data_IF_845741796816
#
_entry.id   IF_845741796816
#
_cell.length_a   1.000
_cell.length_b   1.000
_cell.length_c   1.000
_cell.angle_alpha   90.00
_cell.angle_beta   90.00
_cell.angle_gamma   90.00
#
_symmetry.space_group_name_H-M   'P 1'
#
loop_
_entity.id
_entity.type
_entity.pdbx_description
1 polymer ?
#
# COMPACT_ATOMS: atom_id res chain seq x y z
N UNK A 1 -8.33 5.42 23.37
CA UNK A 1 -8.00 4.17 22.63
C UNK A 1 -7.08 4.57 21.88
N UNK A 2 -6.50 3.66 21.90
CA UNK A 2 -4.77 3.93 21.52
C UNK A 2 -5.05 3.91 19.70
N UNK A 3 -3.94 4.38 18.58
CA UNK A 3 -3.78 4.31 17.32
C UNK A 3 -2.52 2.91 17.59
N UNK A 4 -3.29 1.94 16.38
CA UNK A 4 -2.27 1.12 15.93
C UNK A 4 -2.13 0.69 14.74
N UNK A 5 -0.84 1.10 14.39
CA UNK A 5 -0.72 0.69 12.52
C UNK A 5 0.25 -0.63 12.52
N UNK A 6 0.29 -1.07 11.12
CA UNK A 6 0.77 -1.92 11.07
C UNK A 6 2.05 -1.19 10.45
N UNK A 7 3.27 -1.70 10.91
CA UNK A 7 4.31 -1.07 10.99
C UNK A 7 5.78 -2.13 10.09
N UNK A 8 6.09 -2.19 9.14
CA UNK A 8 7.64 -2.75 8.75
C UNK A 8 8.63 -2.57 7.74
N UNK A 9 9.89 -2.59 8.22
CA UNK A 9 11.04 -2.68 7.64
C UNK A 9 11.08 -3.66 6.59
N UNK A 10 10.71 -2.60 5.14
CA UNK A 10 11.52 -3.23 4.20
C UNK A 10 12.35 -3.95 3.79
N UNK A 11 12.02 -5.34 2.54
CA UNK A 11 13.48 -6.51 2.76
C UNK A 11 14.83 -5.63 2.82
N UNK A 12 15.40 -4.69 1.75
CA UNK A 12 16.11 -3.88 1.88
C UNK A 12 16.53 -3.22 2.77
N UNK A 13 15.79 -2.97 3.66
CA UNK A 13 16.50 -2.02 4.65
C UNK A 13 16.35 -2.95 5.73
N UNK A 14 16.23 -4.76 5.84
CA UNK A 14 16.75 -5.69 7.27
C UNK A 14 18.37 -5.86 6.86
N UNK A 15 18.88 -4.97 8.01
CA UNK A 15 20.37 -5.39 8.98
C UNK A 15 20.04 -5.16 10.47
N UNK A 16 20.99 -5.91 11.23
CA UNK A 16 20.40 -5.76 12.77
C UNK A 16 20.92 -4.08 12.99
N UNK A 17 21.63 -3.18 12.48
CA UNK A 17 21.37 -2.00 12.95
C UNK A 17 20.52 -1.19 12.33
N UNK A 18 20.11 -1.37 11.16
CA UNK A 18 18.50 -1.19 10.88
C UNK A 18 17.25 -1.08 11.62
N UNK A 19 17.33 -2.62 11.69
CA UNK A 19 16.20 -2.82 13.10
C UNK A 19 16.49 -1.98 14.24
N UNK A 20 17.78 -2.39 15.01
CA UNK A 20 17.96 -1.80 16.28
C UNK A 20 18.06 0.28 16.32
N UNK A 21 18.10 0.38 14.98
CA UNK A 21 17.67 2.29 15.19
C UNK A 21 16.55 2.45 14.86
N UNK A 22 15.64 1.56 14.01
CA UNK A 22 13.72 1.84 13.71
C UNK A 22 13.49 1.98 15.26
N UNK A 23 13.74 0.17 15.81
CA UNK A 23 13.33 0.12 16.80
C UNK A 23 13.37 1.09 18.46
N UNK A 24 14.60 1.74 18.29
CA UNK A 24 15.01 3.06 18.68
C UNK A 24 14.25 4.82 18.12
N UNK A 25 14.20 4.63 17.17
CA UNK A 25 13.69 5.76 16.93
C UNK A 25 12.16 6.09 17.46
N UNK A 26 11.41 4.46 17.33
CA UNK A 26 10.09 4.46 16.84
C UNK A 26 9.53 4.61 19.01
N UNK A 27 10.63 3.55 19.79
CA UNK A 27 10.55 3.91 21.33
C UNK A 27 10.74 5.59 21.62
N UNK A 28 11.67 6.13 21.13
CA UNK A 28 11.79 7.73 21.52
C UNK A 28 10.42 8.55 20.84
N UNK A 29 9.16 8.40 20.10
CA UNK A 29 8.55 9.34 19.49
C UNK A 29 7.31 8.33 20.59
N UNK A 30 7.29 7.74 21.41
CA UNK A 30 6.36 7.17 22.34
C UNK A 30 5.63 5.76 21.70
N UNK A 31 6.11 5.02 20.22
CA UNK A 31 5.58 4.09 19.81
C UNK A 31 5.57 2.60 21.12
N UNK A 32 5.09 1.69 20.90
CA UNK A 32 5.08 1.06 21.85
C UNK A 32 4.64 -0.47 20.19
N UNK A 33 4.84 -1.60 20.89
CA UNK A 33 4.90 -3.03 20.04
C UNK A 33 4.50 -4.43 21.05
N UNK A 34 3.05 -4.58 20.26
CA UNK A 34 2.89 -5.83 21.28
C UNK A 34 3.44 -6.30 20.92
N UNK A 35 3.74 -7.22 19.29
CA UNK A 35 4.39 -8.32 18.89
C UNK A 35 5.55 -7.87 17.94
N UNK A 36 6.60 -8.22 18.02
CA UNK A 36 7.90 -7.74 16.62
C UNK A 36 7.88 -9.32 15.72
N UNK A 37 7.33 -9.38 14.67
CA UNK A 37 7.68 -10.77 14.00
C UNK A 37 8.44 -10.64 13.04
N UNK A 38 9.56 -11.79 12.69
CA UNK A 38 9.54 -11.59 11.21
C UNK A 38 8.73 -13.03 10.40
N UNK A 39 8.91 -12.51 8.87
CA UNK A 39 8.13 -13.17 7.79
C UNK A 39 8.88 -13.13 6.81
N UNK A 40 9.17 -14.37 6.21
CA UNK A 40 9.85 -14.93 5.26
C UNK A 40 9.34 -14.62 4.15
N UNK A 41 10.09 -14.94 2.85
CA UNK A 41 9.75 -14.75 1.63
C UNK A 41 8.54 -15.47 1.27
N UNK A 42 9.01 -16.93 1.45
CA UNK A 42 8.46 -18.12 1.09
C UNK A 42 7.15 -17.87 1.49
N UNK A 43 6.70 -17.68 2.82
CA UNK A 43 5.33 -17.29 3.58
C UNK A 43 4.78 -16.13 3.00
N UNK A 44 5.12 -15.02 2.48
CA UNK A 44 4.65 -13.47 2.16
C UNK A 44 4.52 -14.54 0.38
N UNK A 45 4.80 -15.46 0.01
CA UNK A 45 4.26 -15.83 -1.37
C UNK A 45 3.36 -16.73 -1.35
N UNK A 46 3.39 -17.97 -0.24
CA UNK A 46 2.63 -18.96 -0.14
C UNK A 46 0.73 -18.19 0.87
N UNK A 47 0.86 -17.32 1.18
CA UNK A 47 -0.40 -16.90 2.15
C UNK A 47 -0.53 -15.47 1.12
N UNK A 48 0.11 -15.55 0.14
CA UNK A 48 -0.26 -14.09 -1.01
C UNK A 48 -0.06 -12.77 -0.55
N UNK A 49 0.74 -12.70 1.20
CA UNK A 49 0.12 -11.16 1.67
C UNK A 49 0.36 -10.24 0.84
N UNK A 50 1.26 -9.77 -0.13
CA UNK A 50 1.32 -8.75 -0.74
C UNK A 50 0.53 -8.51 -1.74
N UNK A 51 0.13 -9.49 -2.17
CA UNK A 51 -1.25 -9.77 -3.45
C UNK A 51 -2.47 -8.96 -2.46
N UNK A 52 -2.90 -9.76 -0.94
CA UNK A 52 -3.66 -9.15 -0.28
C UNK A 52 -3.67 -7.99 0.19
N UNK A 53 -2.67 -7.17 0.66
CA UNK A 53 -2.37 -6.07 1.07
C UNK A 53 -2.85 -5.07 0.25
N UNK A 54 -1.90 -5.46 -1.35
CA UNK A 54 -2.46 -4.30 -2.20
C UNK A 54 -3.62 -4.88 -3.55
N UNK A 55 -4.67 -5.57 -2.77
CA UNK A 55 -5.45 -5.76 -3.20
C UNK A 55 -6.23 -5.47 -4.68
N UNK A 56 -6.26 -4.62 -4.99
CA UNK A 56 -7.03 -3.34 -6.24
C UNK A 56 -6.00 -3.44 -7.00
N UNK A 57 -4.49 -3.06 -6.27
CA UNK A 57 -3.41 -2.96 -7.77
C UNK A 57 -3.51 -4.48 -7.97
N UNK A 58 -3.12 -5.70 -7.55
CA UNK A 58 -2.54 -6.74 -7.30
C UNK A 58 -4.10 -7.39 -8.40
N UNK A 59 -4.98 -7.48 -8.22
CA UNK A 59 -6.22 -8.01 -8.72
C UNK A 59 -6.53 -7.22 -10.33
N UNK A 60 -6.67 -6.20 -10.29
CA UNK A 60 -6.43 -5.29 -11.83
C UNK A 60 -4.82 -5.50 -12.63
N UNK A 61 -4.04 -6.23 -11.67
CA UNK A 61 -2.44 -6.52 -12.64
C UNK A 61 -2.81 -7.58 -13.32
N UNK A 62 -3.05 -8.90 -11.89
CA UNK A 62 -2.89 -10.19 -12.60
C UNK A 62 -4.48 -10.94 -12.75
N UNK A 63 -5.53 -10.71 -12.60
CA UNK A 63 -6.44 -11.49 -11.87
C UNK A 63 -7.39 -11.20 -12.79
N UNK A 64 -7.62 -9.79 -13.00
CA UNK A 64 -9.06 -9.06 -13.92
C UNK A 64 -8.53 -9.13 -15.43
N UNK A 65 -9.85 -9.34 -16.58
CA UNK A 65 -9.09 -8.78 -17.33
C UNK A 65 -9.63 -7.25 -17.78
N UNK A 66 -9.27 -7.05 -18.52
CA UNK A 66 -9.28 -5.33 -18.92
C UNK A 66 -10.45 -5.20 -18.76
N UNK A 67 -11.51 -5.48 -19.49
CA UNK A 67 -12.56 -5.13 -19.42
C UNK A 67 -13.94 -5.93 -18.25
N UNK A 68 -13.55 -5.85 -17.20
CA UNK A 68 -13.95 -6.37 -16.19
C UNK A 68 -13.66 -5.25 -15.03
N UNK A 69 -12.46 -4.44 -15.39
CA UNK A 69 -11.85 -3.01 -14.73
C UNK A 69 -13.32 -2.38 -14.92
N UNK A 70 -13.37 -1.53 -13.66
CA UNK A 70 -14.17 -0.52 -13.05
C UNK A 70 -13.38 0.49 -12.99
N UNK A 71 -13.43 1.42 -14.39
CA UNK A 71 -12.54 2.50 -14.32
C UNK A 71 -13.39 3.38 -14.59
N UNK A 72 -13.15 4.69 -13.44
CA UNK A 72 -13.69 6.01 -12.99
C UNK A 72 -13.70 6.82 -14.19
N UNK A 73 -14.96 7.31 -14.59
CA UNK A 73 -15.17 8.57 -15.30
C UNK A 73 -14.28 9.70 -15.60
N UNK A 74 -13.70 10.02 -14.81
CA UNK A 74 -12.68 11.02 -14.61
C UNK A 74 -11.23 10.34 -15.36
N UNK A 75 -10.99 9.25 -14.97
CA UNK A 75 -10.08 8.26 -15.68
C UNK A 75 -9.74 7.76 -17.05
N UNK A 76 -11.01 7.54 -17.52
CA UNK A 76 -11.38 7.59 -19.18
C UNK A 76 -11.27 9.05 -19.75
N UNK A 77 -11.89 10.10 -19.25
CA UNK A 77 -11.66 11.40 -19.54
C UNK A 77 -9.92 11.68 -19.59
N UNK A 78 -9.14 11.37 -18.50
CA UNK A 78 -7.84 11.47 -18.70
C UNK A 78 -7.00 10.74 -19.72
N UNK A 79 -7.72 9.56 -19.76
CA UNK A 79 -6.54 8.59 -20.58
C UNK A 79 -7.06 9.13 -22.13
N UNK A 80 -8.10 9.59 -21.93
CA UNK A 80 -8.73 9.77 -23.98
C UNK A 80 -8.25 11.71 -23.65
N UNK A 81 -7.50 12.00 -22.93
CA UNK A 81 -7.04 13.73 -22.98
C UNK A 81 -5.84 13.27 -23.52
N UNK A 82 -4.84 11.64 -23.31
CA UNK A 82 -2.95 11.64 -22.97
C UNK A 82 -3.74 11.24 -24.64
N UNK A 83 -4.41 10.13 -24.68
CA UNK A 83 -4.17 9.07 -26.01
C UNK A 83 -4.51 9.77 -27.24
N UNK A 84 -5.79 10.19 -27.00
CA UNK A 84 -6.59 10.61 -28.55
C UNK A 84 -7.45 9.50 -28.79
N UNK A 85 -7.39 8.08 -28.09
CA UNK A 85 -8.48 7.11 -27.90
C UNK A 85 -9.06 6.86 -26.73
N UNK A 86 -10.28 5.81 -26.73
CA UNK A 86 -10.69 6.14 -25.62
C UNK A 86 -10.64 4.54 -25.22
N UNK A 87 -10.67 4.47 -23.78
CA UNK A 87 -10.74 2.90 -23.36
C UNK A 87 -11.24 1.81 -24.44
N UNK A 88 -12.71 1.96 -24.55
CA UNK A 88 -13.59 1.04 -25.05
C UNK A 88 -12.55 0.65 -26.98
N UNK A 89 -12.19 1.28 -27.14
CA UNK A 89 -11.18 1.46 -28.62
C UNK A 89 -10.40 0.97 -28.44
N UNK A 90 -9.25 0.98 -27.33
CA UNK A 90 -8.28 0.13 -27.09
C UNK A 90 -8.62 -1.34 -26.86
N UNK A 91 -9.48 -1.51 -25.77
CA UNK A 91 -10.14 -2.93 -25.45
C UNK A 91 -11.02 -3.75 -26.71
N UNK A 92 -11.72 -3.07 -27.80
CA UNK A 92 -12.11 -3.46 -28.87
C UNK A 92 -10.37 -3.72 -29.63
N UNK A 93 -9.47 -3.34 -29.75
CA UNK A 93 -8.48 -3.56 -30.69
C UNK A 93 -7.69 -4.68 -29.85
N UNK A 94 -8.06 -5.08 -28.76
CA UNK A 94 -7.20 -6.19 -28.11
C UNK A 94 -5.91 -5.35 -27.35
N UNK A 95 -5.78 -4.26 -26.99
CA UNK A 95 -4.36 -3.50 -27.08
C UNK A 95 -4.33 -2.91 -25.55
N UNK A 96 -5.61 -3.19 -24.76
CA UNK A 96 -5.62 -2.70 -23.26
C UNK A 96 -5.40 -4.33 -22.77
N UNK A 97 -4.03 -4.09 -22.07
CA UNK A 97 -3.81 -5.92 -21.47
C UNK A 97 -3.64 -5.49 -19.60
N UNK A 98 -4.08 -6.76 -19.07
CA UNK A 98 -3.05 -6.77 -17.97
C UNK A 98 -2.12 -7.02 -17.40
N UNK A 99 -0.76 -7.27 -16.77
CA UNK A 99 0.42 -7.75 -16.63
C UNK A 99 0.41 -9.43 -17.09
N UNK A 100 -0.65 -10.41 -17.12
CA UNK A 100 -0.25 -11.65 -17.06
C UNK A 100 -0.79 -11.53 -18.91
N UNK A 101 -2.00 -10.73 -19.15
CA UNK A 101 -2.25 -10.71 -20.82
C UNK A 101 -0.43 -10.66 -21.40
N UNK A 102 0.03 -9.57 -21.05
CA UNK A 102 1.24 -8.73 -21.12
C UNK A 102 2.46 -9.53 -21.38
N UNK A 103 2.75 -10.78 -20.61
CA UNK A 103 3.64 -11.37 -20.31
C UNK A 103 3.32 -11.93 -21.50
N UNK A 104 2.34 -12.97 -21.77
CA UNK A 104 2.13 -13.90 -22.61
C UNK A 104 2.00 -13.30 -24.22
N UNK A 105 1.92 -12.28 -24.23
CA UNK A 105 2.43 -11.22 -25.36
C UNK A 105 3.65 -10.90 -25.78
N UNK A 106 4.42 -10.50 -24.84
CA UNK A 106 5.37 -10.10 -24.71
C UNK A 106 6.47 -10.88 -24.79
N UNK A 107 6.64 -12.64 -24.95
CA UNK A 107 7.28 -13.54 -24.67
C UNK A 107 7.87 -14.48 -23.33
N UNK A 108 6.96 -13.36 -21.98
CA UNK A 108 7.36 -13.94 -20.93
C UNK A 108 8.61 -13.34 -20.54
N UNK A 109 8.75 -11.65 -20.41
CA UNK A 109 9.82 -11.50 -19.91
C UNK A 109 9.62 -11.42 -18.68
N UNK A 110 10.72 -10.83 -17.88
CA UNK A 110 11.20 -10.59 -16.41
C UNK A 110 9.98 -9.42 -15.96
N UNK A 111 9.83 -9.66 -14.84
CA UNK A 111 8.78 -8.86 -14.31
C UNK A 111 9.89 -7.15 -14.50
N UNK A 112 10.52 -7.22 -13.72
CA UNK A 112 11.60 -5.82 -14.28
C UNK A 112 11.76 -5.53 -15.45
N UNK A 113 11.67 -6.64 -16.44
CA UNK A 113 12.11 -5.96 -18.09
C UNK A 113 10.29 -5.53 -18.42
N UNK A 114 9.30 -6.14 -18.08
CA UNK A 114 7.76 -5.72 -17.74
C UNK A 114 7.62 -3.71 -17.39
N UNK A 115 8.41 -3.91 -15.79
CA UNK A 115 8.48 -2.56 -15.13
C UNK A 115 9.06 -1.85 -15.85
N UNK A 116 10.76 -2.25 -16.56
CA UNK A 116 11.11 -1.14 -17.64
C UNK A 116 10.35 -0.44 -18.39
N UNK A 117 9.84 -1.47 -19.54
CA UNK A 117 8.89 -1.38 -20.75
C UNK A 117 7.78 -0.08 -20.27
N UNK A 118 7.06 -0.31 -18.74
CA UNK A 118 5.83 0.23 -18.24
C UNK A 118 6.32 1.38 -18.03
N UNK A 119 7.64 1.70 -17.51
CA UNK A 119 7.74 3.02 -16.90
C UNK A 119 8.79 4.13 -17.75
N UNK A 120 9.10 3.49 -18.84
CA UNK A 120 9.84 4.09 -20.67
C UNK A 120 8.50 4.72 -21.10
N UNK A 121 6.93 4.34 -20.98
CA UNK A 121 6.44 4.68 -21.85
C UNK A 121 5.27 6.18 -20.76
N UNK A 122 4.72 6.26 -21.59
CA UNK A 122 3.54 7.11 -20.70
C UNK A 122 2.32 6.91 -20.32
N UNK A 123 2.56 7.47 -18.73
CA UNK A 123 1.63 6.56 -17.75
C UNK A 123 0.28 7.47 -17.55
N UNK A 124 -0.76 7.26 -17.33
CA UNK A 124 -2.01 8.27 -16.66
C UNK A 124 -2.38 7.26 -15.63
N UNK A 125 -2.86 8.05 -14.59
CA UNK A 125 -3.70 7.38 -13.51
C UNK A 125 -4.94 7.85 -13.89
N UNK A 126 -5.77 6.24 -13.85
CA UNK A 126 -7.13 6.28 -13.86
C UNK A 126 -8.02 5.82 -13.13
N UNK A 127 -7.75 6.17 -11.52
CA UNK A 127 -8.09 5.58 -10.14
C UNK A 127 -7.62 5.61 -9.19
N UNK A 128 -7.85 5.28 -7.97
CA UNK A 128 -7.52 5.13 -6.84
C UNK A 128 -7.04 3.47 -7.25
N UNK A 129 -5.23 3.20 -7.27
CA UNK A 129 -4.80 1.74 -7.32
C UNK A 129 -4.66 1.71 -8.66
N UNK A 130 -5.38 2.61 -9.38
CA UNK A 130 -5.53 1.87 -11.49
C UNK A 130 -4.43 2.80 -11.82
N UNK A 131 -3.82 2.16 -12.43
CA UNK A 131 -2.42 3.13 -13.70
C UNK A 131 -2.45 2.17 -14.86
N UNK A 132 -2.45 3.08 -16.29
CA UNK A 132 -1.96 2.44 -17.42
C UNK A 132 -0.94 3.25 -17.68
N UNK A 133 -0.14 2.77 -18.87
CA UNK A 133 1.15 3.04 -19.34
C UNK A 133 1.05 2.38 -20.70
N UNK A 134 1.09 3.41 -21.74
CA UNK A 134 1.21 2.94 -23.00
C UNK A 134 2.50 2.91 -23.74
N UNK A 135 3.27 1.68 -23.94
CA UNK A 135 4.24 1.12 -23.89
C UNK A 135 4.81 2.07 -25.14
N UNK A 136 5.91 2.63 -25.32
CA UNK A 136 6.98 3.34 -26.19
C UNK A 136 6.99 2.59 -27.90
N UNK A 137 7.14 1.09 -27.76
CA UNK A 137 7.45 0.37 -28.70
C UNK A 137 6.50 -0.40 -29.25
N UNK A 138 5.06 -0.47 -28.96
CA UNK A 138 3.84 -0.65 -29.20
C UNK A 138 2.81 -0.23 -28.99
N UNK A 139 1.85 -0.30 -29.92
CA UNK A 139 0.29 0.32 -29.41
C UNK A 139 -0.40 -0.54 -27.79
N UNK A 140 0.38 -1.15 -26.96
CA UNK A 140 -0.05 -2.03 -26.24
C UNK A 140 -0.15 -0.83 -25.09
N UNK A 141 -1.03 -0.78 -23.94
CA UNK A 141 -1.18 -0.23 -22.85
C UNK A 141 -1.57 -1.24 -21.92
N UNK A 142 -0.91 -1.23 -20.67
CA UNK A 142 -0.79 -2.35 -19.70
C UNK A 142 -1.03 -1.82 -18.59
N UNK A 143 -1.97 -2.49 -17.67
CA UNK A 143 -2.49 -2.11 -16.36
C UNK A 143 -1.51 -1.79 -15.43
N UNK A 144 -1.54 -1.21 -14.28
CA UNK A 144 -0.23 -1.72 -13.46
C UNK A 144 0.94 -2.51 -13.47
N UNK A 145 1.39 -2.57 -14.57
CA UNK A 145 2.87 -2.94 -15.16
C UNK A 145 4.13 -2.94 -14.22
N UNK A 146 4.20 -2.14 -13.45
CA UNK A 146 4.88 -2.12 -12.21
C UNK A 146 5.00 -3.26 -11.09
N UNK A 147 3.78 -3.72 -10.94
CA UNK A 147 3.37 -4.50 -9.89
C UNK A 147 3.49 -6.12 -9.75
N UNK A 148 4.19 -6.53 -10.66
CA UNK A 148 4.77 -7.64 -10.82
C UNK A 148 6.11 -7.44 -10.43
N UNK A 149 7.21 -6.52 -10.53
CA UNK A 149 8.62 -5.95 -9.93
C UNK A 149 8.52 -6.02 -8.53
N UNK A 150 7.33 -4.93 -8.29
CA UNK A 150 6.96 -4.59 -6.65
C UNK A 150 6.81 -5.66 -6.12
N UNK A 151 6.46 -7.00 -6.15
CA UNK A 151 6.03 -7.85 -5.52
C UNK A 151 7.28 -8.67 -5.66
N UNK A 152 8.15 -8.87 -6.13
CA UNK A 152 9.72 -9.51 -6.40
C UNK A 152 10.01 -8.57 -5.37
N UNK A 153 10.17 -7.62 -5.02
CA UNK A 153 10.89 -7.22 -3.78
C UNK A 153 10.53 -7.70 -2.07
N UNK A 154 9.71 -8.41 -2.23
CA UNK A 154 9.33 -8.57 -1.08
C UNK A 154 8.95 -10.23 -0.81
N UNK A 155 9.06 -11.25 -2.43
CA UNK A 155 9.18 -12.86 -1.83
C UNK A 155 9.81 -13.11 -3.03
N UNK A 156 11.05 -12.47 -3.05
CA UNK A 156 12.43 -13.21 -4.04
C UNK A 156 13.09 -14.12 -2.79
N UNK A 157 13.34 -15.07 -3.13
CA UNK A 157 13.86 -16.09 -1.95
C UNK A 157 15.07 -15.70 -1.13
N UNK A 158 15.00 -15.66 0.30
CA UNK A 158 16.21 -15.52 1.28
C UNK A 158 15.54 -14.08 1.48
N UNK A 159 14.76 -13.25 1.22
CA UNK A 159 14.16 -12.22 1.73
C UNK A 159 12.85 -12.54 3.14
N UNK A 160 13.25 -11.34 3.43
CA UNK A 160 11.98 -11.23 4.80
C UNK A 160 11.79 -9.77 5.20
N UNK A 161 10.90 -10.05 5.86
CA UNK A 161 10.11 -8.30 6.60
C UNK A 161 10.03 -8.99 8.20
N UNK A 162 10.33 -7.50 8.79
CA UNK A 162 10.45 -7.47 10.17
C UNK A 162 8.66 -6.37 10.19
N UNK A 163 8.65 -7.28 10.83
CA UNK A 163 6.88 -6.35 11.33
C UNK A 163 6.44 -6.03 12.60
N UNK A 164 5.66 -5.35 12.88
CA UNK A 164 5.30 -4.92 14.49
C UNK A 164 3.88 -4.27 14.43
N UNK A 165 2.86 -4.59 15.39
CA UNK A 165 1.93 -3.51 15.48
C UNK A 165 2.45 -2.79 16.52
N UNK A 166 2.44 -1.64 16.04
CA UNK A 166 2.80 -0.32 16.94
C UNK A 166 1.42 0.44 17.24
N UNK A 167 1.83 0.38 18.71
CA UNK A 167 0.72 1.00 19.36
C UNK A 167 0.99 2.78 19.63
N UNK A 168 0.60 3.54 19.66
CA UNK A 168 0.64 4.89 20.20
C UNK A 168 -0.44 6.14 20.62
N UNK A 169 -0.24 6.61 21.68
CA UNK A 169 -1.28 7.18 22.41
C UNK A 169 -1.41 8.44 21.35
N UNK A 170 -3.22 8.41 21.15
CA UNK A 170 -3.19 9.74 20.31
C UNK A 170 -2.92 11.47 21.28
N UNK A 171 -3.26 11.20 22.38
CA UNK A 171 -3.46 12.23 22.88
C UNK A 171 -1.88 13.05 22.93
N UNK A 172 -0.59 12.42 22.87
CA UNK A 172 0.96 12.51 23.21
C UNK A 172 1.70 12.23 21.28
N UNK A 173 0.88 11.63 20.84
CA UNK A 173 0.92 11.60 18.66
C UNK A 173 -0.10 11.10 17.80
N UNK A 174 -0.29 12.21 17.31
CA UNK A 174 -1.72 12.06 16.42
C UNK A 174 -1.37 11.46 15.42
N UNK A 175 -2.41 10.56 14.46
CA UNK A 175 -1.75 8.97 13.51
C UNK A 175 -1.20 10.38 12.45
N UNK A 176 -1.69 11.75 12.35
CA UNK A 176 -1.51 12.03 11.01
C UNK A 176 0.58 12.78 11.76
N UNK A 177 0.60 12.99 12.98
CA UNK A 177 2.30 13.19 13.10
C UNK A 177 2.81 12.04 13.32
N UNK A 178 2.25 11.28 13.56
CA UNK A 178 3.24 9.89 13.52
C UNK A 178 3.75 9.68 11.93
N UNK A 179 2.41 9.81 10.56
CA UNK A 179 3.27 9.57 9.45
C UNK A 179 4.35 10.64 9.30
N UNK A 180 3.77 12.37 9.38
CA UNK A 180 4.73 13.06 9.23
C UNK A 180 5.89 13.45 9.75
N UNK A 181 6.43 12.99 10.94
CA UNK A 181 7.10 13.27 11.96
C UNK A 181 8.17 12.17 12.13
N UNK A 182 6.88 11.52 12.26
CA UNK A 182 7.79 9.90 12.98
C UNK A 182 8.23 9.21 11.78
N UNK A 183 7.34 8.60 10.49
CA UNK A 183 7.30 7.60 9.65
C UNK A 183 8.42 8.75 8.29
N UNK A 184 7.74 9.89 8.34
CA UNK A 184 7.97 10.80 6.82
C UNK A 184 7.49 10.47 5.75
N UNK A 185 7.45 10.97 4.62
CA UNK A 185 6.95 11.41 3.20
C UNK A 185 7.79 9.79 2.73
N UNK A 186 6.86 9.46 1.62
CA UNK A 186 7.34 8.37 0.68
C UNK A 186 8.50 8.18 0.22
N UNK A 187 8.92 9.60 -0.35
CA UNK A 187 10.27 9.78 -0.68
C UNK A 187 10.89 10.09 0.04
N UNK A 188 12.12 9.67 0.63
CA UNK A 188 13.00 9.50 1.74
C UNK A 188 13.44 11.40 1.86
N UNK A 189 13.97 11.53 0.42
CA UNK A 189 14.29 13.21 0.03
C UNK A 189 13.30 14.17 0.37
N UNK A 190 12.35 13.97 0.54
CA UNK A 190 11.34 14.88 0.88
C UNK A 190 10.34 14.72 1.94
N UNK A 191 11.38 13.33 2.72
CA UNK A 191 11.27 13.73 4.67
C UNK A 191 11.55 14.35 5.35
N UNK A 192 10.39 14.56 6.31
CA UNK A 192 10.89 15.82 7.34
C UNK A 192 12.38 15.14 8.02
N UNK A 193 12.85 16.08 8.37
CA UNK A 193 14.09 16.17 9.08
C UNK A 193 13.91 15.11 10.11
N UNK A 194 14.39 14.22 10.84
CA UNK A 194 14.18 13.48 11.95
C UNK A 194 13.47 12.36 11.90
N UNK A 195 12.44 12.18 10.46
CA UNK A 195 11.66 11.22 10.21
C UNK A 195 12.67 10.20 9.99
N UNK A 196 12.06 8.94 10.21
CA UNK A 196 12.95 7.64 9.77
C UNK A 196 13.18 7.23 8.74
N UNK A 197 12.67 7.93 7.23
CA UNK A 197 12.46 7.61 5.80
C UNK A 197 13.57 8.09 5.54
N UNK A 198 13.82 9.76 5.67
CA UNK A 198 14.77 10.48 6.44
C UNK A 198 16.26 10.43 6.82
N UNK A 199 15.93 9.72 8.15
CA UNK A 199 17.13 9.52 8.80
C UNK A 199 17.37 8.01 8.23
N UNK A 200 17.19 6.93 7.34
CA UNK A 200 17.52 5.39 7.00
C UNK A 200 18.05 5.89 5.73
N UNK A 201 17.49 7.25 4.96
CA UNK A 201 18.84 7.50 3.69
C UNK A 201 19.23 8.07 4.08
N UNK A 202 19.52 9.07 4.74
CA UNK A 202 20.75 9.62 5.52
C UNK A 202 21.77 9.09 5.59
N UNK A 203 21.69 8.10 6.45
CA UNK A 203 22.41 6.82 7.32
C UNK A 203 23.03 6.04 6.90
N UNK A 204 22.42 5.77 6.06
CA UNK A 204 22.39 4.12 5.35
C UNK A 204 23.26 3.41 5.23
N UNK A 205 24.89 3.84 4.94
CA UNK A 205 26.12 3.42 5.00
C UNK A 205 26.40 2.83 6.75
N UNK A 206 25.96 4.05 7.47
CA UNK A 206 25.96 3.37 8.90
C UNK A 206 25.36 2.49 9.56
N UNK A 207 24.19 2.02 8.85
CA UNK A 207 23.57 1.06 9.03
C UNK A 207 23.30 -0.26 8.03
N UNK A 208 24.42 0.12 7.51
CA UNK A 208 24.89 -1.23 6.62
C UNK A 208 24.02 -1.57 5.41
N UNK A 209 23.27 -0.57 5.00
CA UNK A 209 22.15 -0.68 3.74
C UNK A 209 23.42 -0.68 2.39
N UNK A 210 22.61 -1.34 1.65
CA UNK A 210 23.37 -1.69 0.76
C UNK A 210 23.42 -0.11 -0.54
N UNK A 211 22.20 0.51 -0.59
CA UNK A 211 21.85 1.17 -1.31
C UNK A 211 21.05 2.38 -0.36
N UNK A 212 21.69 3.60 -1.02
CA UNK A 212 20.92 4.85 -0.65
C UNK A 212 18.77 4.85 -0.82
N UNK A 213 18.36 4.78 0.54
CA UNK A 213 17.42 5.08 0.09
C UNK A 213 16.18 5.70 -0.50
N UNK A 214 15.05 5.56 -1.63
CA UNK A 214 14.81 6.24 -2.42
C UNK A 214 12.93 6.09 -2.70
N UNK A 215 12.47 6.26 -3.47
CA UNK A 215 10.90 6.23 -3.01
C UNK A 215 10.66 4.67 -3.46
N UNK A 216 11.02 3.77 -3.91
CA UNK A 216 10.27 2.62 -4.05
C UNK A 216 11.00 1.63 -3.60
N UNK A 217 11.99 2.26 -2.80
CA UNK A 217 13.13 1.87 -1.72
C UNK A 217 13.37 2.40 -0.47
N UNK A 218 11.89 2.69 0.46
CA UNK A 218 11.74 3.70 1.07
C UNK A 218 12.26 3.05 2.39
N UNK A 219 12.79 2.04 2.90
CA UNK A 219 13.07 0.73 3.68
C UNK A 219 11.97 0.76 4.95
N UNK A 220 10.83 1.73 4.97
CA UNK A 220 9.55 1.26 6.10
C UNK A 220 8.40 1.56 5.54
N UNK A 221 7.32 0.98 5.64
CA UNK A 221 6.25 0.84 5.83
C UNK A 221 5.29 1.37 7.34
N UNK A 222 4.22 2.56 7.10
CA UNK A 222 3.41 2.31 8.35
C UNK A 222 1.93 2.42 7.69
N UNK A 223 0.93 2.17 8.30
CA UNK A 223 -0.53 1.85 7.75
C UNK A 223 -1.03 3.51 7.35
N UNK A 224 -1.65 3.74 6.78
CA UNK A 224 -2.08 5.43 6.29
C UNK A 224 -2.97 5.85 7.21
N UNK A 225 -3.73 5.03 7.73
CA UNK A 225 -4.80 5.25 8.47
C UNK A 225 -5.85 3.96 9.24
N UNK A 226 -6.27 4.10 10.29
CA UNK A 226 -7.02 3.82 11.10
C UNK A 226 -8.00 2.35 10.61
N UNK A 227 -8.54 2.21 9.47
CA UNK A 227 -9.42 1.13 9.16
C UNK A 227 -8.17 0.41 7.92
N UNK A 228 -7.34 1.03 7.44
CA UNK A 228 -6.07 0.60 6.63
C UNK A 228 -5.24 -0.38 7.35
N UNK A 229 -5.16 0.41 8.38
CA UNK A 229 -4.38 -0.38 9.80
C UNK A 229 -5.11 -1.66 10.68
N UNK A 230 -6.04 -1.45 10.52
CA UNK A 230 -6.89 -2.74 10.67
C UNK A 230 -7.05 -3.76 10.10
N UNK A 231 -7.50 -3.48 8.60
CA UNK A 231 -7.05 -4.31 7.50
C UNK A 231 -6.01 -5.31 7.41
N UNK A 232 -4.62 -4.36 7.32
CA UNK A 232 -3.07 -4.89 7.12
C UNK A 232 -2.94 -5.41 8.57
N UNK A 233 -3.88 -5.22 9.88
CA UNK A 233 -3.38 -6.25 10.81
C UNK A 233 -4.04 -7.62 10.62
N UNK A 234 -5.05 -7.74 9.65
CA UNK A 234 -5.79 -9.20 9.54
C UNK A 234 -4.93 -9.92 8.04
N UNK A 235 -4.35 -8.95 7.55
CA UNK A 235 -3.53 -9.11 6.61
C UNK A 235 -2.16 -10.00 6.68
N UNK A 236 -1.65 -9.23 7.71
CA UNK A 236 -0.23 -9.59 7.60
C UNK A 236 -0.22 -10.58 9.12
N UNK A 237 -1.30 -10.06 10.15
CA UNK A 237 -0.61 -11.92 11.39
C UNK A 237 -1.71 -12.32 11.28
N UNK A 238 -2.87 -12.73 10.33
CA UNK A 238 -4.09 -13.40 10.17
C UNK A 238 -4.60 -13.57 11.24
N UNK A 239 -5.16 -12.60 11.77
CA UNK A 239 -5.81 -12.23 13.41
C UNK A 239 -7.33 -12.04 12.41
N UNK A 240 -8.40 -12.19 13.91
CA UNK A 240 -9.56 -11.34 13.24
C UNK A 240 -9.49 -10.36 13.69
N UNK A 241 -10.23 -9.41 12.84
CA UNK A 241 -10.41 -8.04 13.27
C UNK A 241 -10.60 -7.52 14.89
N UNK A 242 -11.65 -8.84 14.91
CA UNK A 242 -12.47 -8.18 16.36
C UNK A 242 -12.15 -8.31 17.83
N UNK A 243 -10.42 -8.98 17.25
CA UNK A 243 -9.09 -8.61 18.16
C UNK A 243 -8.68 -7.79 18.00
N UNK A 244 -8.39 -6.94 17.35
CA UNK A 244 -8.17 -5.70 17.45
C UNK A 244 -8.75 -4.28 18.37
N UNK A 245 -8.38 -3.07 18.81
CA UNK A 245 -9.20 -2.23 20.08
C UNK A 245 -10.24 -1.57 18.63
N UNK A 246 -9.94 -0.94 17.72
CA UNK A 246 -10.48 -0.69 17.19
C UNK A 246 -11.69 -1.69 16.19
N UNK A 247 -11.25 -2.75 16.03
CA UNK A 247 -12.08 -3.17 15.23
C UNK A 247 -13.69 -3.83 16.23
N UNK A 248 -13.00 -4.26 17.54
CA UNK A 248 -13.90 -4.98 18.80
C UNK A 248 -14.41 -3.13 18.71
N UNK A 249 -14.19 -1.59 19.09
CA UNK A 249 -15.18 -0.70 19.28
C UNK A 249 -16.32 -0.44 17.85
N UNK A 250 -16.16 -0.75 16.86
CA UNK A 250 -16.86 -0.60 16.01
C UNK A 250 -18.23 -1.21 16.30
N UNK A 251 -17.66 -2.56 16.02
CA UNK A 251 -18.67 -4.03 16.28
C UNK A 251 -19.43 -3.19 17.69
N UNK A 252 -19.12 -3.39 18.95
CA UNK A 252 -19.62 -2.73 19.66
C UNK A 252 -20.43 -1.54 19.97
N UNK A 253 -20.49 -0.55 18.94
CA UNK A 253 -20.53 0.68 17.95
C UNK A 253 -22.11 0.22 17.05
N UNK A 254 -22.22 -1.22 17.28
CA UNK A 254 -22.93 -1.52 16.00
C UNK A 254 -23.06 -1.44 14.62
N UNK A 255 -21.60 -1.86 14.52
CA UNK A 255 -21.60 -2.04 13.25
C UNK A 255 -21.87 -3.21 12.93
N UNK A 256 -22.26 -4.07 11.51
CA UNK A 256 -22.41 -5.03 11.47
C UNK A 256 -21.28 -5.89 10.98
N UNK A 257 -20.73 -7.35 11.31
CA UNK A 257 -19.28 -7.84 10.62
C UNK A 257 -19.44 -7.75 9.59
N UNK A 258 -20.53 -7.65 8.87
CA UNK A 258 -20.55 -7.46 7.16
C UNK A 258 -19.81 -6.35 6.88
N UNK A 259 -21.10 -4.90 7.28
CA UNK A 259 -20.20 -3.31 7.39
C UNK A 259 -18.77 -3.16 7.85
N UNK A 260 -18.15 -4.43 9.08
CA UNK A 260 -16.75 -3.98 9.09
C UNK A 260 -15.66 -4.59 7.92
N UNK A 261 -16.30 -5.48 7.50
CA UNK A 261 -15.50 -6.09 5.99
C UNK A 261 -15.20 -5.43 4.92
N UNK A 262 -16.82 -4.45 4.51
CA UNK A 262 -17.13 -3.98 4.06
C UNK A 262 -15.67 -2.67 4.06
N UNK A 263 -15.94 -2.25 4.93
CA UNK A 263 -14.64 -0.96 5.26
C UNK A 263 -13.12 -1.53 5.01
N UNK A 264 -12.74 -2.58 5.84
CA UNK A 264 -11.52 -3.16 5.61
C UNK A 264 -11.32 -3.65 3.72
N UNK A 265 -12.27 -3.35 2.83
CA UNK A 265 -12.24 -3.79 1.69
C UNK A 265 -11.67 -2.32 0.68
N UNK A 266 -11.96 -1.41 1.76
CA UNK A 266 -11.82 0.06 1.02
C UNK A 266 -13.36 0.45 -0.11
N UNK A 267 -14.49 -0.29 0.94
CA UNK A 267 -15.73 0.23 0.29
C UNK A 267 -16.14 2.05 0.61
N UNK A 268 -16.79 2.79 -0.21
CA UNK A 268 -17.20 4.07 -0.24
C UNK A 268 -17.78 3.95 1.32
N UNK A 269 -17.42 4.91 1.71
CA UNK A 269 -17.93 5.38 3.15
C UNK A 269 -18.23 6.93 3.32
N UNK A 270 -19.11 7.32 4.56
CA UNK A 270 -18.89 8.84 4.97
C UNK A 270 -18.36 8.55 6.61
N UNK A 271 -17.65 9.83 6.62
CA UNK A 271 -17.02 10.29 7.76
C UNK A 271 -17.02 11.81 8.06
N UNK A 272 -17.76 12.18 9.13
CA UNK A 272 -18.04 13.48 9.10
C UNK A 272 -18.80 13.99 7.69
N UNK A 273 -18.47 15.46 7.46
CA UNK A 273 -18.71 15.65 5.81
C UNK A 273 -18.42 15.07 4.85
N UNK A 274 -16.98 14.22 5.11
CA UNK A 274 -16.47 13.53 3.70
C UNK A 274 -16.94 12.39 3.30
N UNK A 275 -17.06 11.91 1.83
CA UNK A 275 -17.60 10.73 1.32
C UNK A 275 -16.52 10.34 -0.05
N UNK A 276 -15.98 9.53 0.53
CA UNK A 276 -15.22 8.72 -0.68
C UNK A 276 -14.92 6.90 -0.52
N UNK A 277 -13.83 6.78 -0.68
CA UNK A 277 -13.05 5.17 -0.52
C UNK A 277 -12.60 5.64 1.43
N UNK A 278 -13.20 4.58 1.62
CA UNK A 278 -13.14 4.74 3.10
C UNK A 278 -11.10 4.89 3.74
N UNK A 279 -10.45 3.99 3.05
CA UNK A 279 -8.83 4.56 3.12
C UNK A 279 -8.27 5.88 2.87
N UNK A 280 -9.06 6.62 2.11
CA UNK A 280 -8.70 7.49 1.69
C UNK A 280 -9.40 8.95 3.03
N UNK A 281 -10.64 8.96 3.12
CA UNK A 281 -11.17 9.62 3.84
C UNK A 281 -10.63 9.55 5.85
N UNK A 282 -10.49 8.28 5.69
CA UNK A 282 -9.81 8.30 7.52
C UNK A 282 -8.09 8.39 7.41
N UNK A 283 -7.28 8.83 5.94
CA UNK A 283 -6.33 8.83 6.30
C UNK A 283 -5.62 10.05 7.30
N UNK A 284 -4.92 9.92 8.06
CA UNK A 284 -4.34 10.75 9.41
C UNK A 284 -5.20 10.44 10.28
N UNK A 285 -6.30 10.23 9.99
CA UNK A 285 -7.20 10.12 11.20
C UNK A 285 -6.76 9.01 12.62
N UNK A 286 -7.18 9.68 13.79
CA UNK A 286 -6.63 8.98 15.19
C UNK A 286 -7.96 8.30 15.21
N UNK A 287 -7.75 6.77 15.63
CA UNK A 287 -8.76 5.30 15.76
C UNK A 287 -10.23 5.60 16.82
N UNK A 288 -9.71 6.64 17.74
CA UNK A 288 -10.70 7.12 18.59
C UNK A 288 -12.14 7.90 17.84
N UNK A 289 -11.44 8.63 16.64
CA UNK A 289 -12.61 9.39 15.61
C UNK A 289 -13.56 8.56 15.46
N UNK A 290 -13.36 7.29 15.24
CA UNK A 290 -14.27 6.29 14.37
C UNK A 290 -15.57 5.60 14.51
N UNK A 291 -15.57 5.23 16.07
CA UNK A 291 -16.31 4.55 16.40
C UNK A 291 -17.60 5.75 16.51
N UNK A 292 -19.25 5.15 15.87
CA UNK A 292 -20.29 6.15 15.81
C UNK A 292 -20.19 7.29 14.76
N UNK A 293 -19.01 7.49 14.08
CA UNK A 293 -19.18 8.58 13.43
C UNK A 293 -18.81 8.15 11.78
N UNK A 294 -18.40 6.71 11.54
CA UNK A 294 -17.82 6.30 10.27
C UNK A 294 -19.62 5.49 9.96
N UNK A 295 -19.47 5.49 8.57
CA UNK A 295 -20.67 4.75 7.87
C UNK A 295 -20.55 4.24 6.26
N UNK A 296 -20.33 3.02 6.38
CA UNK A 296 -20.92 3.03 4.94
C UNK A 296 -21.67 3.75 4.01
N UNK A 297 -21.41 3.82 2.03
CA UNK A 297 -22.63 4.31 1.52
C UNK A 297 -22.82 3.12 0.65
N UNK A 298 -24.51 2.87 1.00
CA UNK A 298 -24.91 1.82 0.27
C UNK A 298 -24.77 1.72 -0.81
#
# INVERSE_FOLDING_TARGET
>A
MTNNALVFIKPQAITARAIAFVEEQLGKAGVSFSEAGEIEAAVLKEKRIIDRHYASISRAAMDLSPRDLRIPEKGREEFFRIFHRSIDQVLAAGELLNCTEAFEILGNPSAQTLNTLWRNGIEVKLGPGLYVSRMEKSDLFVINGFYPSMKELFVAPGLKVRLYDAGFDPDDLSWKDFRRLVIGATNPEKAAPGSLRRLLRDRYKNLDLEEQPRTAFNGIHASAGPIEGLREFQVWLDRDPAEHELGEALLKGGMSPRDLRGLMENAPARFQDTEGPVFDITEDVDARDLPGNIRLLA
#
